data_IF_871208289147
#
_entry.id   IF_871208289147
#
_cell.length_a   1.000
_cell.length_b   1.000
_cell.length_c   1.000
_cell.angle_alpha   90.00
_cell.angle_beta   90.00
_cell.angle_gamma   90.00
#
_symmetry.space_group_name_H-M   'P 1'
#
loop_
_entity.id
_entity.type
_entity.pdbx_description
1 polymer ?
#
# COMPACT_ATOMS: atom_id res chain seq x y z
N UNK A 1 11.07 -3.22 28.52
CA UNK A 1 12.08 -2.70 27.65
C UNK A 1 11.37 -3.12 26.08
N UNK A 2 11.00 -3.07 25.52
CA UNK A 2 11.06 -3.17 24.25
C UNK A 2 11.82 -2.34 23.24
N UNK A 3 12.67 -2.32 23.27
CA UNK A 3 13.76 -2.01 21.70
C UNK A 3 12.56 -1.58 20.68
N UNK A 4 12.44 -0.07 20.15
CA UNK A 4 11.99 -0.46 18.45
C UNK A 4 12.61 -1.81 17.87
N UNK A 5 11.40 -2.43 17.30
CA UNK A 5 12.02 -4.00 16.73
C UNK A 5 12.14 -3.60 15.34
N UNK A 6 13.58 -3.39 14.86
CA UNK A 6 14.25 -2.54 13.52
C UNK A 6 14.35 -3.38 12.52
N UNK A 7 13.31 -3.76 11.54
CA UNK A 7 13.66 -4.53 10.69
C UNK A 7 14.71 -4.12 9.51
N UNK A 8 15.78 -5.06 9.31
CA UNK A 8 16.91 -4.45 8.19
C UNK A 8 16.10 -3.51 6.69
N UNK A 9 16.04 -4.48 6.01
CA UNK A 9 15.13 -3.85 4.73
C UNK A 9 13.67 -2.97 4.29
N UNK A 10 13.20 -3.79 5.49
CA UNK A 10 11.49 -3.29 6.13
C UNK A 10 11.73 -1.43 6.69
N UNK A 11 11.81 -1.14 5.35
CA UNK A 11 11.61 0.95 6.14
C UNK A 11 10.13 0.81 6.75
N UNK A 12 10.14 1.70 7.59
CA UNK A 12 9.06 2.55 8.07
C UNK A 12 8.56 1.96 9.14
N UNK A 13 9.05 0.31 9.74
CA UNK A 13 8.51 -0.40 10.35
C UNK A 13 7.86 -0.03 11.65
N UNK A 14 6.88 -0.12 12.17
CA UNK A 14 6.00 0.50 14.02
C UNK A 14 5.50 -0.13 14.25
N UNK A 15 5.43 -0.52 15.77
CA UNK A 15 3.65 -0.53 16.33
C UNK A 15 3.06 0.36 16.32
N UNK A 16 1.53 0.66 15.64
CA UNK A 16 0.80 1.82 15.72
C UNK A 16 0.26 2.12 17.26
N UNK A 17 0.33 0.91 18.04
CA UNK A 17 -0.08 0.60 19.54
C UNK A 17 0.55 2.10 20.30
N UNK A 18 1.87 1.23 20.17
CA UNK A 18 2.81 1.66 20.91
C UNK A 18 2.92 3.31 20.18
N UNK A 19 3.18 3.70 18.77
CA UNK A 19 2.81 5.33 18.65
C UNK A 19 1.82 6.34 19.07
N UNK A 20 0.58 5.74 18.71
CA UNK A 20 -0.16 6.55 19.72
C UNK A 20 -0.26 6.55 20.92
N UNK A 21 -0.36 5.47 21.67
CA UNK A 21 -0.23 5.61 23.01
C UNK A 21 0.78 6.24 23.83
N UNK A 22 1.90 6.79 23.27
CA UNK A 22 3.22 7.59 23.22
C UNK A 22 2.78 8.74 22.80
N UNK A 23 2.05 9.28 21.69
CA UNK A 23 1.89 10.49 21.41
C UNK A 23 0.27 10.94 22.43
N UNK A 24 -0.75 9.85 22.70
CA UNK A 24 -1.05 10.66 23.46
C UNK A 24 -0.79 10.37 25.69
N UNK A 25 0.25 10.05 25.85
CA UNK A 25 0.19 9.94 26.98
C UNK A 25 -0.04 8.73 27.67
N UNK A 26 -1.27 8.37 27.21
CA UNK A 26 -2.39 7.26 28.22
C UNK A 26 -2.30 5.90 27.11
N UNK A 27 -2.63 4.76 27.91
CA UNK A 27 -2.87 3.47 26.76
C UNK A 27 -4.24 3.63 26.44
N UNK A 28 -4.49 3.57 25.36
CA UNK A 28 -5.66 3.60 24.41
C UNK A 28 -5.54 2.17 23.69
N UNK A 29 -4.87 1.75 22.92
CA UNK A 29 -4.36 0.92 22.29
C UNK A 29 -3.61 -0.13 22.37
N UNK A 30 -3.94 -1.39 22.11
CA UNK A 30 -2.75 -2.17 22.63
C UNK A 30 -2.32 -2.67 21.84
N UNK A 31 -0.73 -2.68 22.45
CA UNK A 31 0.13 -2.69 21.87
C UNK A 31 0.69 -4.35 21.47
N UNK A 32 1.78 -4.51 20.36
CA UNK A 32 1.51 -5.70 19.83
C UNK A 32 0.97 -6.39 19.04
N UNK A 33 -0.50 -5.48 18.99
CA UNK A 33 -1.35 -6.45 17.49
C UNK A 33 -1.37 -5.81 16.03
N UNK A 34 -0.73 -4.56 16.14
CA UNK A 34 -1.02 -3.81 14.50
C UNK A 34 0.39 -3.05 14.49
N UNK A 35 0.67 -3.49 13.21
CA UNK A 35 1.74 -2.79 12.53
C UNK A 35 2.06 -1.52 11.80
N UNK A 36 2.54 -1.07 11.17
CA UNK A 36 2.39 -0.68 9.80
C UNK A 36 4.08 -0.65 8.74
N UNK A 37 4.32 -1.17 7.88
CA UNK A 37 5.62 -0.77 7.00
C UNK A 37 5.45 -0.18 5.90
N UNK A 38 6.79 -0.27 5.39
CA UNK A 38 6.96 -0.35 3.59
C UNK A 38 6.58 -1.49 3.33
N UNK A 39 7.43 -1.89 2.09
CA UNK A 39 7.50 -3.30 1.20
C UNK A 39 7.59 -4.13 2.02
N UNK A 40 6.71 -5.08 2.67
CA UNK A 40 7.17 -6.54 3.25
C UNK A 40 8.45 -7.18 2.25
N UNK A 41 8.38 -7.15 1.25
CA UNK A 41 8.75 -8.41 -0.04
C UNK A 41 10.37 -7.83 0.15
N UNK A 42 10.73 -6.80 0.43
CA UNK A 42 12.38 -6.45 0.81
C UNK A 42 13.00 -7.16 1.61
N UNK A 43 12.20 -7.60 2.92
CA UNK A 43 12.74 -8.50 3.71
C UNK A 43 13.88 -9.33 3.86
N UNK A 44 14.89 -9.18 4.42
CA UNK A 44 16.22 -10.05 4.78
C UNK A 44 15.27 -11.82 5.08
N UNK A 45 16.48 -12.99 5.38
CA UNK A 45 15.53 -14.29 5.75
C UNK A 45 15.35 -14.01 7.14
N UNK A 46 16.24 -13.17 7.83
CA UNK A 46 16.04 -12.71 9.43
C UNK A 46 14.88 -11.52 9.95
N UNK A 47 14.49 -10.85 8.90
CA UNK A 47 13.30 -10.05 8.87
C UNK A 47 12.32 -10.73 8.94
N UNK A 48 12.12 -11.69 8.19
CA UNK A 48 11.06 -13.18 7.66
C UNK A 48 10.71 -13.62 8.54
N UNK A 49 11.92 -14.03 9.98
CA UNK A 49 11.77 -14.88 11.21
C UNK A 49 11.29 -14.20 12.13
N UNK A 50 11.86 -12.99 11.94
CA UNK A 50 11.16 -11.91 13.45
C UNK A 50 9.91 -11.33 13.03
N UNK A 51 9.72 -11.21 12.08
CA UNK A 51 7.98 -10.65 11.31
C UNK A 51 7.06 -12.31 12.09
N UNK A 52 7.72 -13.39 11.11
CA UNK A 52 6.64 -14.33 11.75
C UNK A 52 6.70 -15.29 12.57
N UNK A 53 7.77 -15.69 13.30
CA UNK A 53 8.53 -16.46 14.88
C UNK A 53 8.35 -15.08 16.21
N UNK A 54 9.00 -14.24 16.14
CA UNK A 54 9.22 -13.36 17.09
C UNK A 54 7.93 -12.56 17.31
N UNK A 55 7.47 -11.81 16.64
CA UNK A 55 6.23 -10.63 16.02
C UNK A 55 5.35 -11.27 16.39
N UNK A 56 5.34 -12.91 15.67
CA UNK A 56 4.05 -13.67 15.92
C UNK A 56 2.67 -13.13 14.61
N UNK A 57 3.13 -12.81 14.13
CA UNK A 57 2.33 -12.19 12.52
C UNK A 57 1.53 -12.76 11.94
N UNK A 58 0.06 -12.76 11.79
CA UNK A 58 -0.58 -13.50 11.29
C UNK A 58 -1.24 -13.39 9.64
N UNK A 59 -1.63 -12.06 9.46
CA UNK A 59 -1.75 -11.53 8.43
C UNK A 59 -0.60 -10.16 7.98
N UNK A 60 -0.91 -10.08 6.99
CA UNK A 60 -0.62 -8.99 5.79
C UNK A 60 -1.48 -8.46 5.06
N UNK A 61 -2.24 -7.06 5.31
CA UNK A 61 -2.95 -6.74 4.67
C UNK A 61 -2.18 -5.30 3.56
N UNK A 62 -2.33 -5.89 2.24
CA UNK A 62 -1.66 -5.06 1.39
C UNK A 62 -2.69 -4.13 0.71
N UNK A 63 -2.36 -2.96 0.39
CA UNK A 63 -3.40 -2.13 0.03
C UNK A 63 -2.52 -1.08 -1.42
N UNK A 64 -1.76 -2.05 -1.83
CA UNK A 64 -1.44 -1.41 -3.58
C UNK A 64 -1.83 -2.15 -4.25
N UNK A 65 -1.72 -1.57 -5.65
CA UNK A 65 -2.69 -2.10 -6.75
C UNK A 65 -2.23 -3.23 -7.56
N UNK A 66 -2.83 -4.25 -7.90
CA UNK A 66 -2.77 -5.36 -8.69
C UNK A 66 -1.41 -4.95 -10.18
N UNK A 67 -1.33 -4.04 -10.65
CA UNK A 67 -0.01 -3.58 -11.17
C UNK A 67 1.07 -3.32 -10.64
N UNK A 68 0.69 -2.67 -9.01
CA UNK A 68 2.25 -2.49 -8.60
C UNK A 68 2.76 -3.93 -7.84
N UNK A 69 1.43 -4.97 -7.56
CA UNK A 69 2.38 -6.06 -7.58
C UNK A 69 2.76 -6.77 -9.04
N UNK A 70 2.24 -6.81 -10.26
CA UNK A 70 2.57 -7.35 -10.93
C UNK A 70 4.43 -6.89 -11.69
N UNK A 71 4.32 -5.74 -11.43
CA UNK A 71 5.89 -4.77 -11.87
C UNK A 71 6.88 -5.35 -10.59
N UNK A 72 6.22 -5.38 -9.44
CA UNK A 72 7.58 -6.32 -8.35
C UNK A 72 7.60 -7.78 -8.66
N UNK A 73 6.52 -8.25 -8.76
CA UNK A 73 6.71 -9.71 -9.37
C UNK A 73 8.10 -9.81 -10.16
N UNK A 74 7.62 -9.05 -11.11
CA UNK A 74 8.70 -8.77 -12.48
C UNK A 74 10.10 -8.36 -12.33
N UNK A 75 10.38 -7.52 -11.30
CA UNK A 75 11.73 -6.86 -10.43
C UNK A 75 12.23 -7.71 -9.79
N UNK A 76 11.63 -8.38 -8.94
CA UNK A 76 11.88 -9.49 -8.37
C UNK A 76 12.67 -11.00 -9.07
N UNK A 77 11.46 -11.06 -10.40
CA UNK A 77 12.61 -12.25 -11.20
C UNK A 77 13.76 -11.92 -11.85
N UNK A 78 13.72 -10.38 -11.91
CA UNK A 78 14.78 -9.83 -13.03
C UNK A 78 16.08 -9.89 -11.87
N UNK A 79 15.79 -9.41 -10.77
CA UNK A 79 16.65 -9.51 -9.64
C UNK A 79 17.29 -10.99 -9.16
N UNK A 80 16.67 -11.84 -8.88
CA UNK A 80 17.03 -13.32 -8.36
C UNK A 80 17.97 -13.66 -9.59
N UNK A 81 17.71 -13.15 -11.25
CA UNK A 81 18.35 -13.83 -11.88
C UNK A 81 20.45 -13.10 -12.04
N UNK A 82 20.70 -12.26 -10.87
CA UNK A 82 21.35 -11.52 -10.88
C UNK A 82 22.22 -12.36 -9.28
N UNK A 83 23.31 -12.69 -9.52
CA UNK A 83 24.02 -13.83 -8.69
C UNK A 83 24.67 -12.86 -7.22
N UNK A 84 24.93 -11.37 -7.86
CA UNK A 84 24.99 -10.32 -6.88
C UNK A 84 24.13 -9.88 -5.78
N UNK A 85 23.05 -9.65 -6.62
CA UNK A 85 21.42 -9.10 -5.48
C UNK A 85 20.94 -10.33 -4.80
N UNK A 86 21.23 -11.80 -5.01
CA UNK A 86 20.96 -13.23 -4.52
C UNK A 86 21.83 -13.17 -3.15
N UNK A 87 22.97 -12.96 -3.16
CA UNK A 87 24.56 -12.92 -2.39
C UNK A 87 24.18 -12.01 -1.31
N UNK A 88 23.27 -10.80 -1.56
CA UNK A 88 23.49 -9.90 -0.60
C UNK A 88 21.63 -9.68 0.07
N UNK A 89 21.10 -10.04 -0.96
CA UNK A 89 19.43 -10.92 -0.34
C UNK A 89 19.13 -12.19 -0.27
N UNK A 90 19.55 -13.03 1.22
CA UNK A 90 19.05 -14.54 0.17
C UNK A 90 17.99 -14.65 -0.05
N UNK A 91 16.63 -13.96 0.73
CA UNK A 91 15.31 -13.92 0.55
C UNK A 91 15.10 -13.77 -0.93
N UNK A 92 15.98 -13.20 -2.00
CA UNK A 92 15.41 -13.15 -3.42
C UNK A 92 15.12 -14.65 -4.25
N UNK A 93 15.42 -15.79 -3.60
CA UNK A 93 15.48 -16.87 -3.75
C UNK A 93 13.62 -17.80 -3.03
N UNK A 94 13.28 -16.98 -2.24
CA UNK A 94 12.32 -17.63 -1.63
C UNK A 94 10.71 -17.03 -2.56
N UNK A 95 10.14 -17.46 -2.16
CA UNK A 95 8.19 -16.46 -2.48
C UNK A 95 8.77 -15.17 -1.93
N UNK A 96 7.67 -14.42 -2.91
CA UNK A 96 7.89 -12.86 -2.51
C UNK A 96 6.72 -12.82 -1.40
N UNK A 97 6.10 -13.85 -0.98
CA UNK A 97 5.17 -13.63 0.01
C UNK A 97 5.94 -14.47 1.11
N UNK A 98 5.89 -14.41 2.62
CA UNK A 98 6.44 -14.76 3.41
C UNK A 98 5.36 -15.76 4.04
N UNK A 99 6.78 -17.51 3.73
CA UNK A 99 5.03 -18.50 4.25
C UNK A 99 4.59 -18.31 5.66
N UNK A 100 4.16 -19.19 5.77
CA UNK A 100 2.82 -19.07 6.82
C UNK A 100 1.57 -17.97 7.15
N UNK A 101 2.43 -16.49 6.47
CA UNK A 101 1.34 -15.62 6.95
C UNK A 101 0.06 -15.25 5.98
N UNK A 102 -0.94 -15.36 5.98
CA UNK A 102 -2.11 -14.69 5.47
C UNK A 102 -2.01 -13.28 4.78
N UNK A 103 -1.92 -13.10 3.35
CA UNK A 103 -2.02 -12.23 2.79
C UNK A 103 -3.76 -11.88 2.04
N UNK A 104 -3.87 -10.44 2.31
CA UNK A 104 -4.98 -9.78 2.23
C UNK A 104 -4.93 -8.50 1.60
N UNK A 105 -5.39 -8.36 0.17
CA UNK A 105 -5.10 -6.92 -0.67
C UNK A 105 -6.76 -6.31 -0.79
N UNK A 106 -6.59 -5.04 0.01
CA UNK A 106 -7.66 -4.23 0.11
C UNK A 106 -7.18 -3.12 -0.87
N UNK A 107 -8.12 -2.93 -2.04
CA UNK A 107 -7.72 -1.83 -3.24
C UNK A 107 -8.32 -0.37 -2.63
N UNK A 108 -8.03 0.22 -1.75
CA UNK A 108 -8.78 1.51 -1.20
C UNK A 108 -9.49 2.22 -2.48
N UNK A 109 -8.16 2.33 -3.34
CA UNK A 109 -8.85 3.29 -4.79
C UNK A 109 -9.55 2.33 -5.54
N UNK A 110 -11.09 1.95 -5.31
CA UNK A 110 -11.41 1.23 -6.03
C UNK A 110 -12.80 1.70 -7.38
N UNK A 111 -12.75 0.98 -8.30
CA UNK A 111 -14.03 1.49 -9.10
C UNK A 111 -14.67 2.43 -8.82
N UNK A 112 -15.35 2.42 -7.51
CA UNK A 112 -16.36 3.64 -7.32
C UNK A 112 -15.51 5.18 -7.22
N UNK A 113 -14.52 5.28 -6.77
CA UNK A 113 -13.72 6.61 -6.36
C UNK A 113 -13.69 6.25 -8.20
N UNK A 114 -13.02 5.86 -9.15
CA UNK A 114 -12.64 5.93 -10.63
C UNK A 114 -13.69 6.47 -11.07
N UNK A 115 -14.73 6.40 -10.65
CA UNK A 115 -16.51 6.40 -11.54
C UNK A 115 -16.68 8.01 -10.84
N UNK A 116 -16.74 8.47 -9.54
CA UNK A 116 -16.35 9.45 -8.78
C UNK A 116 -15.88 10.87 -9.84
N UNK A 117 -14.64 10.13 -9.79
CA UNK A 117 -13.18 11.11 -10.59
C UNK A 117 -13.79 11.67 -11.78
N UNK A 118 -14.37 10.60 -12.69
CA UNK A 118 -15.23 10.79 -13.80
C UNK A 118 -16.53 12.26 -13.78
N UNK A 119 -17.28 11.70 -12.44
CA UNK A 119 -18.30 12.52 -12.88
C UNK A 119 -17.79 13.56 -12.25
N UNK A 120 -16.90 13.59 -11.77
CA UNK A 120 -16.39 15.68 -11.45
C UNK A 120 -15.82 16.44 -12.95
N UNK A 121 -15.69 15.35 -14.23
CA UNK A 121 -15.27 16.80 -15.02
C UNK A 121 -16.68 17.34 -15.62
N UNK A 122 -16.40 18.59 -16.59
CA UNK A 122 -17.32 18.91 -17.52
C UNK A 122 -17.97 17.67 -18.19
N UNK A 123 -19.04 17.61 -19.02
CA UNK A 123 -19.49 17.25 -19.89
C UNK A 123 -18.84 17.35 -21.25
N UNK A 124 -17.89 18.11 -21.55
CA UNK A 124 -17.14 18.49 -22.55
C UNK A 124 -15.71 17.40 -21.94
N UNK A 125 -15.34 17.39 -21.09
CA UNK A 125 -13.83 17.06 -20.63
C UNK A 125 -14.22 15.72 -20.64
N UNK A 126 -15.78 14.92 -20.00
CA UNK A 126 -15.99 13.55 -20.34
C UNK A 126 -15.77 12.91 -21.55
N UNK A 127 -16.68 13.38 -22.57
CA UNK A 127 -16.77 13.45 -23.89
C UNK A 127 -15.17 13.35 -24.42
N UNK A 128 -14.58 13.96 -23.74
CA UNK A 128 -13.00 14.01 -24.59
C UNK A 128 -12.05 12.91 -24.03
N UNK A 129 -12.37 12.38 -22.86
CA UNK A 129 -11.41 11.66 -22.09
C UNK A 129 -12.16 10.23 -22.59
N UNK A 130 -13.81 9.81 -22.47
CA UNK A 130 -14.15 8.77 -23.65
C UNK A 130 -13.76 8.94 -24.90
N UNK A 131 -13.60 9.76 -25.28
CA UNK A 131 -12.73 9.26 -26.60
C UNK A 131 -11.55 9.23 -26.67
N UNK A 132 -10.86 10.12 -26.10
CA UNK A 132 -8.90 9.40 -25.64
C UNK A 132 -8.96 7.95 -25.18
N UNK A 133 -9.85 7.44 -24.63
CA UNK A 133 -9.53 6.10 -23.91
C UNK A 133 -10.19 5.27 -25.14
N UNK A 134 -10.84 5.44 -26.42
CA UNK A 134 -11.42 4.77 -26.89
C UNK A 134 -9.93 4.33 -27.99
N UNK A 135 -9.56 5.69 -28.22
CA UNK A 135 -8.50 6.15 -29.34
C UNK A 135 -7.11 5.28 -28.69
N UNK A 136 -7.00 4.52 -27.86
CA UNK A 136 -5.90 4.31 -27.19
C UNK A 136 -4.70 5.40 -26.29
N UNK A 137 -5.28 6.50 -26.36
CA UNK A 137 -4.18 7.69 -25.81
C UNK A 137 -4.46 7.88 -24.39
N UNK A 138 -3.93 6.82 -23.46
CA UNK A 138 -4.91 6.56 -21.65
C UNK A 138 -4.02 7.42 -21.64
N UNK A 139 -2.80 7.60 -21.50
CA UNK A 139 -1.80 8.84 -20.43
C UNK A 139 -2.65 10.11 -20.62
N UNK A 140 -3.26 10.76 -22.08
CA UNK A 140 -3.55 11.44 -22.34
C UNK A 140 -5.14 11.96 -21.25
N UNK A 141 -5.57 10.68 -21.73
CA UNK A 141 -6.89 10.97 -21.25
C UNK A 141 -6.88 11.01 -19.38
N UNK A 142 -5.85 10.23 -18.63
CA UNK A 142 -5.46 10.59 -17.04
C UNK A 142 -4.93 11.80 -17.02
N UNK A 143 -3.75 12.34 -17.82
CA UNK A 143 -3.45 14.21 -17.95
C UNK A 143 -4.46 14.78 -17.51
N UNK A 144 -5.88 14.72 -17.91
CA UNK A 144 -6.82 15.55 -18.24
C UNK A 144 -8.12 15.22 -17.30
N UNK A 145 -7.74 13.97 -16.49
CA UNK A 145 -8.12 13.83 -14.99
C UNK A 145 -7.48 14.49 -13.56
N UNK A 146 -6.17 14.39 -14.00
CA UNK A 146 -5.23 15.30 -13.21
C UNK A 146 -5.03 16.37 -13.33
N UNK A 147 -5.58 17.58 -14.52
CA UNK A 147 -5.30 18.59 -14.38
C UNK A 147 -6.44 19.63 -14.19
N UNK A 148 -8.03 18.68 -14.37
CA UNK A 148 -8.99 19.24 -14.14
C UNK A 148 -9.77 18.89 -12.69
N UNK A 149 -9.72 17.62 -12.18
CA UNK A 149 -9.86 17.50 -10.96
C UNK A 149 -8.95 17.14 -9.82
N UNK A 150 -8.05 16.69 -10.33
CA UNK A 150 -6.75 15.91 -8.90
C UNK A 150 -6.43 17.73 -8.79
N UNK A 151 -5.67 17.95 -9.42
CA UNK A 151 -4.87 19.44 -8.98
C UNK A 151 -5.88 20.31 -8.34
N UNK A 152 -6.89 20.83 -8.51
CA UNK A 152 -7.75 21.70 -8.10
C UNK A 152 -8.01 21.37 -6.31
N UNK A 153 -8.40 19.59 -6.53
CA UNK A 153 -8.90 19.08 -5.37
C UNK A 153 -7.60 19.00 -4.07
N UNK A 154 -6.47 19.19 -4.77
CA UNK A 154 -5.72 19.03 -3.70
C UNK A 154 -5.38 17.86 -2.93
N UNK A 155 -3.88 17.37 -2.03
CA UNK A 155 -4.33 16.38 -1.16
C UNK A 155 -5.09 15.96 -0.47
N UNK A 156 -5.83 16.99 0.42
CA UNK A 156 -6.73 16.91 1.20
C UNK A 156 -7.82 16.72 0.55
N UNK A 157 -8.55 17.23 0.02
CA UNK A 157 -9.76 16.95 -1.23
C UNK A 157 -9.64 15.47 -1.43
N UNK A 158 -8.54 14.94 -2.16
CA UNK A 158 -8.11 13.72 -2.72
C UNK A 158 -8.61 12.64 -1.42
N UNK A 159 -7.55 13.11 -0.22
CA UNK A 159 -7.60 12.38 1.27
C UNK A 159 -9.37 12.00 1.39
N UNK A 160 -10.00 13.60 1.50
CA UNK A 160 -11.64 12.92 1.97
C UNK A 160 -12.10 12.27 0.82
N UNK A 161 -12.18 12.66 -0.74
CA UNK A 161 -13.08 12.27 -1.72
C UNK A 161 -12.46 10.62 -1.20
N UNK A 162 -11.43 9.54 -1.37
CA UNK A 162 -10.94 8.67 -1.07
C UNK A 162 -11.95 7.87 0.29
N UNK A 163 -11.50 8.63 1.58
CA UNK A 163 -12.44 8.19 2.08
C UNK A 163 -14.11 8.14 2.20
N UNK A 164 -14.28 8.97 1.63
CA UNK A 164 -16.09 9.04 1.35
C UNK A 164 -16.65 7.72 0.42
N UNK A 165 -15.51 7.63 -0.46
CA UNK A 165 -15.59 6.93 -1.85
C UNK A 165 -15.48 5.17 -1.41
N UNK A 166 -14.51 5.21 -0.42
CA UNK A 166 -13.75 4.02 -0.08
C UNK A 166 -14.31 3.36 0.91
N UNK A 167 -15.64 3.54 1.50
CA UNK A 167 -16.16 2.94 2.53
C UNK A 167 -16.21 1.19 2.41
N UNK A 168 -16.74 0.51 1.78
CA UNK A 168 -16.61 -0.75 1.18
C UNK A 168 -15.31 -1.07 1.78
N UNK A 169 -14.51 -0.71 1.29
CA UNK A 169 -13.18 -1.07 1.74
C UNK A 169 -12.52 -1.05 2.67
N UNK A 170 -12.59 0.32 3.54
CA UNK A 170 -12.04 0.42 4.55
C UNK A 170 -12.94 -0.05 5.74
N UNK A 171 -14.46 -0.64 5.26
CA UNK A 171 -15.48 -1.65 6.24
C UNK A 171 -14.09 -2.92 6.33
N UNK A 172 -14.03 -3.33 5.12
CA UNK A 172 -13.49 -4.77 4.89
C UNK A 172 -11.94 -4.65 5.64
N UNK A 173 -11.10 -4.03 5.43
CA UNK A 173 -9.74 -3.85 6.33
C UNK A 173 -10.16 -3.62 7.77
N UNK A 174 -10.93 -2.49 8.18
CA UNK A 174 -11.11 -2.64 9.68
C UNK A 174 -12.28 -4.10 10.15
N UNK A 175 -13.01 -4.83 9.54
CA UNK A 175 -13.73 -5.92 9.79
C UNK A 175 -12.16 -7.13 10.21
N UNK A 176 -11.32 -6.83 9.00
CA UNK A 176 -9.78 -7.57 9.37
C UNK A 176 -9.33 -7.49 10.27
N UNK A 177 -9.14 -6.26 11.12
CA UNK A 177 -8.71 -6.10 13.02
C UNK A 177 -9.71 -6.52 13.56
N UNK A 178 -11.08 -6.41 13.69
CA UNK A 178 -12.15 -7.02 14.53
C UNK A 178 -11.83 -8.72 14.36
N UNK A 179 -11.40 -9.34 13.51
CA UNK A 179 -11.01 -10.95 14.10
C UNK A 179 -9.75 -11.15 14.97
N UNK A 180 -9.60 -11.56 15.97
CA UNK A 180 -8.29 -12.14 16.11
C UNK A 180 -7.59 -12.96 16.03
N UNK A 181 -8.54 -13.85 14.27
CA UNK A 181 -7.43 -14.70 14.34
C UNK A 181 -6.09 -14.29 13.21
N UNK A 182 -6.51 -12.82 12.72
CA UNK A 182 -5.97 -12.46 12.10
C UNK A 182 -4.41 -11.08 12.50
N UNK A 183 -4.79 -11.90 13.65
CA UNK A 183 -3.92 -10.65 14.60
C UNK A 183 -3.34 -11.49 15.50
N UNK A 184 -1.45 -11.04 15.20
CA UNK A 184 -1.34 -9.72 15.06
C UNK A 184 -0.91 -9.47 13.45
N UNK A 185 -1.10 -7.99 13.12
CA UNK A 185 -1.17 -8.17 11.70
C UNK A 185 -0.13 -6.71 11.29
N UNK A 186 0.12 -6.52 9.71
CA UNK A 186 0.70 -5.49 9.07
C UNK A 186 0.12 -5.06 8.23
N UNK A 187 -0.09 -3.75 8.12
CA UNK A 187 -0.74 -3.45 7.37
C UNK A 187 0.57 -2.32 6.09
N UNK A 188 0.81 -2.55 5.18
CA UNK A 188 1.59 -1.72 4.03
C UNK A 188 1.04 -1.22 2.85
N UNK A 189 1.73 -0.17 2.16
CA UNK A 189 1.73 0.15 1.19
C UNK A 189 3.26 0.62 0.58
N UNK A 190 3.15 1.03 -0.80
CA UNK A 190 4.75 1.00 -1.66
C UNK A 190 6.13 1.50 -0.74
N UNK A 191 5.68 2.99 0.25
CA UNK A 191 6.40 3.43 1.08
C UNK A 191 6.11 3.54 2.32
N UNK A 192 5.11 2.53 3.08
CA UNK A 192 4.90 2.99 4.39
C UNK A 192 4.63 4.12 5.24
N UNK A 193 4.55 5.27 4.27
CA UNK A 193 4.19 6.48 3.98
C UNK A 193 3.13 6.72 3.24
N UNK A 194 2.20 7.90 3.64
CA UNK A 194 1.11 8.74 2.71
C UNK A 194 2.25 9.00 1.58
N UNK A 195 1.30 8.50 0.18
CA UNK A 195 2.09 8.49 -1.05
C UNK A 195 2.93 9.72 -1.70
N UNK A 196 2.71 11.06 -0.73
CA UNK A 196 3.39 12.29 -1.01
C UNK A 196 4.69 13.22 -0.10
N UNK A 197 5.52 11.52 0.62
CA UNK A 197 7.05 12.30 0.76
C UNK A 197 8.04 11.84 -0.73
N UNK A 198 8.28 13.11 -0.65
CA UNK A 198 9.37 13.52 -2.07
C UNK A 198 9.63 13.17 -3.21
N UNK A 199 9.75 14.06 -4.15
CA UNK A 199 9.68 13.69 -5.72
C UNK A 199 10.07 12.54 -6.22
N UNK A 200 8.66 12.31 -6.81
CA UNK A 200 8.53 11.65 -8.18
C UNK A 200 6.90 11.77 -8.47
N UNK A 201 6.77 12.08 -9.91
CA UNK A 201 5.60 12.22 -10.44
C UNK A 201 4.79 10.98 -10.57
N UNK A 202 3.13 11.45 -10.21
CA UNK A 202 2.60 9.77 -9.55
C UNK A 202 1.94 9.43 -10.28
N UNK A 203 1.96 9.27 -11.41
CA UNK A 203 1.01 9.26 -12.58
C UNK A 203 0.80 7.92 -13.09
N UNK A 204 1.56 6.83 -12.95
CA UNK A 204 2.16 5.69 -14.11
C UNK A 204 1.23 4.47 -13.20
N UNK A 205 1.49 4.83 -11.88
CA UNK A 205 1.00 2.93 -10.91
C UNK A 205 -0.44 2.47 -10.69
N UNK A 206 -0.99 3.52 -11.15
CA UNK A 206 -2.66 3.39 -10.37
C UNK A 206 -3.49 3.39 -11.55
N UNK A 207 -3.15 3.36 -12.86
CA UNK A 207 -4.02 3.05 -14.24
C UNK A 207 -3.50 2.83 -15.36
N UNK A 208 -2.38 1.57 -14.90
CA UNK A 208 -1.96 0.17 -16.13
C UNK A 208 -2.48 0.11 -15.77
#
# INVERSE_FOLDING_TARGET
MTSSVGLENVLNFRDVGKTVNDFLGTRRIREGLFYRSARPDDATLSDRQLIRDELGIKMVIDLRTKTEHLNQAQRRKEQSNIPALVKSNEALAEPLQISGLDYRQVKITGRPFELFLLSQLSWWDFFRVVFLFVCGYRTEAINILGQQVMIPRGLVGLGLDTIDQSTREIREALSLYANRAALPSIVHCTQGKDRTGNKTPYFDSCWS
#
